data_IF_054013186853
#
_entry.id   IF_054013186853
#
_cell.length_a   1.000
_cell.length_b   1.000
_cell.length_c   1.000
_cell.angle_alpha   90.00
_cell.angle_beta   90.00
_cell.angle_gamma   90.00
#
_symmetry.space_group_name_H-M   'P 1'
#
loop_
_entity.id
_entity.type
_entity.pdbx_description
1 polymer ?
#
# COMPACT_ATOMS: atom_id res chain seq x y z
N UNK A 1 4.58 -27.36 23.12
CA UNK A 1 4.30 -25.71 22.68
C UNK A 1 2.73 -27.00 22.05
N UNK A 2 1.94 -25.68 22.00
CA UNK A 2 0.60 -26.17 21.43
C UNK A 2 0.60 -25.66 20.17
N UNK A 3 -0.20 -26.04 19.54
CA UNK A 3 -0.23 -26.34 17.81
C UNK A 3 -0.86 -24.66 16.99
N UNK A 4 -1.46 -23.96 18.01
CA UNK A 4 -1.60 -22.75 17.81
C UNK A 4 -0.63 -21.94 18.38
N UNK A 5 0.49 -21.95 18.99
CA UNK A 5 1.68 -21.33 19.00
C UNK A 5 2.55 -21.71 18.10
N UNK A 6 2.79 -22.49 17.44
CA UNK A 6 3.72 -22.81 15.90
C UNK A 6 2.80 -21.92 14.93
N UNK A 7 1.73 -22.09 14.80
CA UNK A 7 0.91 -21.29 13.33
C UNK A 7 0.98 -19.38 13.72
N UNK A 8 0.54 -19.25 15.03
CA UNK A 8 1.20 -17.77 15.52
C UNK A 8 2.53 -17.39 15.16
N UNK A 9 3.54 -17.95 15.50
CA UNK A 9 4.72 -17.94 15.22
C UNK A 9 5.43 -17.99 13.67
N UNK A 10 4.58 -18.85 13.16
CA UNK A 10 4.84 -18.60 11.47
C UNK A 10 4.12 -17.48 10.69
N UNK A 11 2.99 -17.20 10.98
CA UNK A 11 2.29 -15.95 10.95
C UNK A 11 3.41 -14.69 11.29
N UNK A 12 4.04 -14.42 12.43
CA UNK A 12 4.43 -13.33 12.61
C UNK A 12 6.12 -13.18 12.09
N UNK A 13 6.09 -14.60 11.86
CA UNK A 13 7.73 -14.58 10.68
C UNK A 13 7.36 -14.05 9.29
N UNK A 14 6.27 -14.86 8.97
CA UNK A 14 5.41 -14.10 7.53
C UNK A 14 5.58 -12.59 7.35
N UNK A 15 5.22 -11.59 8.21
CA UNK A 15 4.46 -10.66 8.34
C UNK A 15 6.18 -9.85 8.83
N UNK A 16 6.55 -10.27 8.91
CA UNK A 16 8.51 -9.47 8.97
C UNK A 16 8.86 -9.33 8.11
N UNK A 17 8.98 -9.72 7.32
CA UNK A 17 9.42 -9.90 6.01
C UNK A 17 9.73 -8.30 5.03
N UNK A 18 8.27 -7.83 4.42
CA UNK A 18 8.23 -7.10 3.85
C UNK A 18 9.02 -5.58 4.61
N UNK A 19 9.60 -4.75 3.70
CA UNK A 19 10.23 -3.50 4.03
C UNK A 19 8.93 -2.60 4.05
N UNK A 20 8.99 -1.56 5.27
CA UNK A 20 8.06 -1.01 5.80
C UNK A 20 7.83 0.12 5.21
N UNK A 21 6.79 0.45 4.08
CA UNK A 21 6.64 1.40 3.13
C UNK A 21 6.48 2.99 3.95
N UNK A 22 6.51 4.03 4.10
CA UNK A 22 6.32 4.77 4.78
C UNK A 22 4.86 5.44 4.09
N UNK A 23 3.90 5.76 4.46
CA UNK A 23 2.87 6.59 4.43
C UNK A 23 3.29 7.97 4.05
N UNK A 24 3.03 8.84 3.18
CA UNK A 24 3.22 10.47 2.59
C UNK A 24 2.28 11.20 3.92
N UNK A 25 3.15 12.29 4.69
CA UNK A 25 2.15 12.80 5.24
C UNK A 25 0.96 13.16 4.96
N UNK A 26 0.32 13.92 5.86
CA UNK A 26 -1.28 14.85 5.26
C UNK A 26 -0.96 15.78 4.50
N UNK A 27 -0.11 16.52 4.41
CA UNK A 27 0.29 17.76 3.24
C UNK A 27 0.44 16.95 1.91
N UNK A 28 1.51 16.12 1.92
CA UNK A 28 1.80 15.23 0.93
C UNK A 28 0.57 14.53 0.51
N UNK A 29 -0.08 13.94 0.99
CA UNK A 29 -1.66 13.54 0.44
C UNK A 29 -2.64 13.91 -0.27
N UNK A 30 -2.73 15.34 0.71
CA UNK A 30 -3.45 16.83 -0.30
C UNK A 30 -2.72 17.15 -1.65
N UNK A 31 -1.40 17.04 -1.50
CA UNK A 31 -0.98 17.80 -2.55
C UNK A 31 -1.36 16.69 -3.84
N UNK A 32 -0.72 15.42 -3.71
CA UNK A 32 -0.94 14.12 -4.36
C UNK A 32 -2.60 14.28 -4.78
N UNK A 33 -3.82 14.22 -4.18
CA UNK A 33 -4.81 14.17 -4.62
C UNK A 33 -5.07 15.80 -5.32
N UNK A 34 -4.64 16.97 -4.90
CA UNK A 34 -5.09 17.92 -5.92
C UNK A 34 -4.70 17.78 -7.08
N UNK A 35 -3.04 17.07 -7.49
CA UNK A 35 -2.71 16.52 -8.73
C UNK A 35 -3.65 15.29 -9.14
N UNK A 36 -4.60 14.84 -8.98
CA UNK A 36 -4.99 13.83 -9.32
C UNK A 36 -6.05 14.03 -9.85
N UNK A 37 -6.86 15.67 -9.23
CA UNK A 37 -8.24 15.80 -9.45
C UNK A 37 -7.93 16.69 -10.97
N UNK A 38 -6.75 17.30 -10.87
CA UNK A 38 -6.13 18.01 -12.29
C UNK A 38 -6.05 17.10 -13.00
N UNK A 39 -5.35 15.87 -13.31
CA UNK A 39 -5.26 15.27 -14.19
C UNK A 39 -7.07 13.95 -15.07
N UNK A 40 -7.51 13.84 -13.92
CA UNK A 40 -9.29 13.62 -13.84
C UNK A 40 -9.76 14.61 -14.79
N UNK A 41 -10.08 16.16 -14.61
CA UNK A 41 -10.42 16.78 -15.36
C UNK A 41 -9.49 17.18 -16.39
N UNK A 42 -8.76 17.06 -16.87
CA UNK A 42 -8.04 17.36 -18.06
C UNK A 42 -8.45 15.28 -19.20
N UNK A 43 -8.57 14.96 -17.95
CA UNK A 43 -8.96 13.36 -18.71
C UNK A 43 -7.71 12.50 -19.04
N UNK A 44 -6.89 12.56 -18.53
CA UNK A 44 -5.41 12.03 -18.21
C UNK A 44 -5.04 10.74 -17.08
N UNK A 45 -5.92 11.24 -16.37
CA UNK A 45 -5.99 10.34 -14.84
C UNK A 45 -5.62 8.65 -15.85
N UNK A 46 -4.69 8.01 -16.05
CA UNK A 46 -4.48 6.64 -16.54
C UNK A 46 -4.28 5.68 -15.22
N UNK A 47 -4.43 4.54 -15.45
CA UNK A 47 -3.62 3.85 -14.61
C UNK A 47 -2.43 3.51 -14.24
N UNK A 48 -1.53 3.82 -15.19
CA UNK A 48 -0.07 4.03 -15.79
C UNK A 48 0.72 5.03 -14.02
N UNK A 49 -0.24 5.81 -14.34
CA UNK A 49 -0.57 7.35 -13.27
C UNK A 49 -0.22 6.81 -11.77
N UNK A 50 -1.82 6.22 -11.63
CA UNK A 50 -2.24 5.48 -10.29
C UNK A 50 -1.11 5.15 -9.70
N UNK A 51 -0.20 4.09 -10.70
CA UNK A 51 0.82 2.98 -10.33
C UNK A 51 1.74 4.11 -9.60
N UNK A 52 1.87 5.04 -10.27
CA UNK A 52 3.26 6.02 -9.18
C UNK A 52 2.61 6.39 -7.89
N UNK A 53 1.78 6.66 -7.78
CA UNK A 53 1.55 7.20 -5.96
C UNK A 53 1.30 5.62 -5.04
N UNK A 54 0.71 4.82 -5.86
CA UNK A 54 0.09 3.73 -5.31
C UNK A 54 0.39 2.46 -5.49
N UNK A 55 1.46 2.55 -6.50
CA UNK A 55 2.22 1.12 -6.76
C UNK A 55 3.30 0.30 -5.58
N UNK A 56 3.82 1.48 -5.10
CA UNK A 56 4.71 1.30 -3.50
C UNK A 56 3.68 0.64 -2.48
N UNK A 57 2.79 0.62 -2.19
CA UNK A 57 2.10 0.06 -1.25
C UNK A 57 0.97 -1.19 -1.94
N UNK A 58 0.63 -1.72 -3.23
CA UNK A 58 0.62 -2.99 -3.56
C UNK A 58 1.94 -3.82 -2.95
N UNK A 59 1.39 -4.62 -1.93
CA UNK A 59 1.29 -5.93 -1.75
C UNK A 59 1.31 -7.16 -2.71
N UNK A 60 2.02 -8.09 -2.88
CA UNK A 60 2.59 -9.06 -4.34
C UNK A 60 1.77 -10.25 -2.95
N UNK A 61 1.42 -10.15 -1.72
CA UNK A 61 0.66 -11.46 -1.39
C UNK A 61 -0.58 -11.06 -1.16
N UNK A 62 -1.82 -12.08 -1.42
CA UNK A 62 -3.28 -11.68 -1.68
C UNK A 62 -4.24 -11.33 -0.22
N UNK A 63 -2.96 -11.03 0.60
CA UNK A 63 -3.51 -10.33 2.03
C UNK A 63 -4.43 -9.10 2.34
N UNK A 64 -5.87 -9.41 2.15
CA UNK A 64 -6.58 -8.06 2.56
C UNK A 64 -5.83 -6.81 3.44
N UNK A 65 -5.92 -6.04 2.89
CA UNK A 65 -5.76 -4.91 3.75
C UNK A 65 -6.45 -4.36 4.85
N UNK A 66 -6.71 -4.75 5.95
CA UNK A 66 -7.66 -4.53 6.75
C UNK A 66 -7.68 -3.21 7.82
#
# INVERSE_FOLDING_TARGET
MSDFEKELEQMSQEMGSEPEVALPSLEEQKAIAAELKKLEAEGKLTPEVMEQYFGKFFAESDTPVH
#
